data_IF_941934750612
#
_entry.id   IF_941934750612
#
_cell.length_a   1.000
_cell.length_b   1.000
_cell.length_c   1.000
_cell.angle_alpha   90.00
_cell.angle_beta   90.00
_cell.angle_gamma   90.00
#
_symmetry.space_group_name_H-M   'P 1'
#
loop_
_entity.id
_entity.type
_entity.pdbx_description
1 polymer ?
#
# COMPACT_ATOMS: atom_id res chain seq x y z
N UNK A 1 -14.97 -0.77 20.53
CA UNK A 1 -13.93 -1.34 19.03
C UNK A 1 -13.35 -2.42 18.77
N UNK A 2 -12.12 -2.20 18.54
CA UNK A 2 -11.05 -3.46 18.75
C UNK A 2 -11.18 -4.67 19.62
N UNK A 3 -11.60 -3.85 21.01
CA UNK A 3 -12.34 -5.09 22.20
C UNK A 3 -13.01 -5.78 21.66
N UNK A 4 -14.14 -5.43 21.26
CA UNK A 4 -15.72 -6.05 20.85
C UNK A 4 -14.91 -6.80 19.35
N UNK A 5 -14.07 -6.98 18.54
CA UNK A 5 -13.63 -7.59 17.58
C UNK A 5 -13.41 -8.69 18.30
N UNK A 6 -12.85 -8.83 19.20
CA UNK A 6 -12.16 -9.72 19.80
C UNK A 6 -12.96 -11.07 20.23
N UNK A 7 -14.27 -10.46 20.51
CA UNK A 7 -15.20 -11.43 20.81
C UNK A 7 -15.92 -12.25 19.59
N UNK A 8 -15.92 -11.61 18.25
CA UNK A 8 -16.74 -11.96 17.51
C UNK A 8 -15.61 -12.87 16.38
N UNK A 9 -14.55 -12.00 16.34
CA UNK A 9 -13.84 -13.15 15.53
C UNK A 9 -12.37 -14.04 15.71
N UNK A 10 -12.44 -15.34 16.08
CA UNK A 10 -11.81 -16.50 16.45
C UNK A 10 -10.56 -15.90 16.02
N UNK A 11 -9.49 -15.96 16.76
CA UNK A 11 -8.08 -16.17 16.29
C UNK A 11 -7.28 -15.01 15.90
N UNK A 12 -8.00 -13.58 16.30
CA UNK A 12 -7.80 -12.24 15.48
C UNK A 12 -6.12 -12.25 16.56
N UNK A 13 -5.83 -11.49 16.18
CA UNK A 13 -4.52 -10.76 16.94
C UNK A 13 -4.23 -9.47 16.79
N UNK A 14 -4.23 -8.43 17.58
CA UNK A 14 -4.66 -7.28 17.55
C UNK A 14 -2.88 -6.55 18.12
N UNK A 15 -1.97 -7.50 18.73
CA UNK A 15 -0.96 -6.70 18.96
C UNK A 15 0.14 -5.79 18.11
N UNK A 16 0.26 -6.52 16.84
CA UNK A 16 1.02 -5.26 16.07
C UNK A 16 -0.18 -3.51 15.46
N UNK A 17 -1.61 -4.27 15.29
CA UNK A 17 -2.58 -3.12 15.90
C UNK A 17 -2.00 -2.20 16.54
N UNK A 18 -1.89 -1.94 18.02
CA UNK A 18 -1.68 -1.41 18.67
C UNK A 18 -0.46 -0.62 18.69
N UNK A 19 0.66 -1.27 18.12
CA UNK A 19 2.08 -0.73 17.69
C UNK A 19 2.03 -0.10 16.52
N UNK A 20 1.25 -0.23 15.84
CA UNK A 20 1.13 1.05 14.29
C UNK A 20 0.42 1.90 15.08
N UNK A 21 -0.77 1.90 15.59
CA UNK A 21 -1.45 2.88 16.30
C UNK A 21 -0.56 3.83 16.78
N UNK A 22 0.17 3.56 17.95
CA UNK A 22 0.95 3.96 18.52
C UNK A 22 2.28 5.07 17.89
N UNK A 23 2.99 4.20 16.53
CA UNK A 23 3.93 4.59 15.62
C UNK A 23 3.52 5.45 14.49
N UNK A 24 2.00 5.96 14.23
CA UNK A 24 1.94 6.21 12.68
C UNK A 24 0.22 7.09 13.25
N UNK A 25 0.49 7.06 14.50
CA UNK A 25 -0.91 7.86 14.68
C UNK A 25 -0.46 9.30 15.52
N UNK A 26 -0.60 10.79 15.71
CA UNK A 26 -0.29 11.40 16.71
C UNK A 26 -0.65 10.86 18.23
N UNK A 27 -0.10 11.43 18.67
CA UNK A 27 -0.05 10.52 20.24
C UNK A 27 -0.05 11.67 21.39
N UNK A 28 -0.11 13.07 20.89
CA UNK A 28 -0.57 14.07 22.15
C UNK A 28 -1.94 15.37 21.03
N UNK A 29 -1.79 15.74 22.15
CA UNK A 29 -3.48 16.69 21.60
C UNK A 29 -3.01 17.99 20.80
N UNK A 30 -1.56 18.46 20.96
CA UNK A 30 -0.62 18.85 20.01
C UNK A 30 -0.39 18.51 18.99
N UNK A 31 0.39 17.17 18.16
CA UNK A 31 0.35 16.47 17.22
C UNK A 31 -1.17 16.15 16.65
N UNK A 32 -2.53 15.69 17.15
CA UNK A 32 -3.66 15.80 16.67
C UNK A 32 -4.07 17.20 16.12
N UNK A 33 -3.70 18.69 17.08
CA UNK A 33 -3.99 19.48 16.71
C UNK A 33 -3.57 19.98 15.10
N UNK A 34 -2.12 20.10 15.16
CA UNK A 34 -1.48 20.40 13.78
C UNK A 34 -1.79 19.09 12.81
N UNK A 35 -2.27 18.21 13.08
CA UNK A 35 -2.50 16.95 11.93
C UNK A 35 -3.45 17.51 10.99
N UNK A 36 -4.59 17.79 11.76
CA UNK A 36 -5.80 18.39 11.39
C UNK A 36 -5.41 19.82 10.23
N UNK A 37 -4.96 21.13 11.12
CA UNK A 37 -4.66 21.95 10.79
C UNK A 37 -4.07 21.61 9.15
N UNK A 38 -2.97 21.01 8.92
CA UNK A 38 -2.51 20.85 8.48
C UNK A 38 -2.88 20.03 7.08
N UNK A 39 -3.71 19.19 7.45
CA UNK A 39 -4.69 18.25 6.70
C UNK A 39 -5.62 19.23 5.53
N UNK A 40 -6.15 20.54 5.85
CA UNK A 40 -6.85 21.34 5.25
C UNK A 40 -6.20 21.87 3.77
N UNK A 41 -4.60 21.59 3.69
CA UNK A 41 -4.38 22.30 2.38
C UNK A 41 -3.25 20.89 2.14
N UNK A 42 -2.77 19.76 2.79
CA UNK A 42 -1.76 18.64 2.23
C UNK A 42 -2.75 17.11 1.82
N UNK A 43 -3.88 17.35 2.56
CA UNK A 43 -4.47 15.55 2.13
C UNK A 43 -4.58 15.32 1.44
N UNK A 44 -4.32 14.70 0.24
CA UNK A 44 -4.62 14.30 -1.50
C UNK A 44 -6.08 13.46 -0.97
N UNK A 45 -6.92 13.85 -2.52
CA UNK A 45 -8.00 13.55 -2.41
C UNK A 45 -7.71 11.90 -2.53
N UNK A 46 -8.90 10.62 -2.31
CA UNK A 46 -10.27 11.41 -1.84
C UNK A 46 -10.36 11.50 -0.33
N UNK A 47 -8.83 11.35 0.49
CA UNK A 47 -8.98 11.23 1.74
C UNK A 47 -9.51 12.62 2.33
N UNK A 48 -10.59 12.08 3.15
CA UNK A 48 -10.98 13.08 3.95
C UNK A 48 -11.32 13.36 5.24
N UNK A 49 -10.37 12.35 5.64
CA UNK A 49 -9.78 12.63 6.94
C UNK A 49 -8.47 12.16 7.45
N UNK A 50 -7.88 12.88 7.87
CA UNK A 50 -6.13 12.82 8.41
C UNK A 50 -6.09 11.65 8.96
N UNK A 51 -7.07 11.56 9.99
CA UNK A 51 -6.69 9.88 10.51
C UNK A 51 -7.59 8.97 10.49
N UNK A 52 -7.42 8.23 9.50
CA UNK A 52 -7.98 6.92 8.65
C UNK A 52 -7.44 5.90 9.07
N UNK A 53 -7.91 4.61 9.84
CA UNK A 53 -8.17 3.34 10.02
C UNK A 53 -9.20 2.62 9.43
N UNK A 54 -8.37 1.86 8.83
CA UNK A 54 -9.92 1.18 8.23
C UNK A 54 -9.48 -0.46 8.12
N UNK A 55 -10.72 -1.44 8.43
CA UNK A 55 -10.59 -2.92 8.73
C UNK A 55 -11.34 -3.69 7.04
N UNK A 56 -10.71 -4.45 7.01
CA UNK A 56 -11.11 -5.31 6.02
C UNK A 56 -11.42 -6.60 6.88
N UNK A 57 -12.82 -7.62 6.21
CA UNK A 57 -12.84 -8.99 6.96
C UNK A 57 -12.68 -9.65 5.45
N UNK A 58 -11.78 -10.59 5.80
CA UNK A 58 -12.47 -11.72 4.28
C UNK A 58 -13.24 -12.74 4.66
N UNK A 59 -14.42 -12.91 4.23
CA UNK A 59 -15.23 -13.91 3.73
C UNK A 59 -14.87 -15.32 3.42
N UNK A 60 -14.33 -16.27 4.34
CA UNK A 60 -14.05 -17.36 3.36
C UNK A 60 -14.60 -18.32 4.41
N UNK A 61 -16.11 -19.09 3.54
CA UNK A 61 -16.99 -19.83 4.35
C UNK A 61 -17.49 -19.27 5.59
N UNK A 62 -17.31 -20.29 6.61
CA UNK A 62 -17.35 -19.43 8.26
C UNK A 62 -16.41 -18.54 8.94
N UNK A 63 -15.08 -18.65 8.20
CA UNK A 63 -13.58 -17.99 8.76
C UNK A 63 -14.23 -16.55 8.28
N UNK A 64 -13.78 -15.74 9.56
CA UNK A 64 -13.53 -14.52 9.39
C UNK A 64 -11.98 -13.64 9.41
N UNK A 65 -11.38 -13.41 8.18
CA UNK A 65 -9.99 -12.73 8.08
C UNK A 65 -9.73 -11.30 8.59
N UNK A 66 -9.50 -10.84 9.96
CA UNK A 66 -9.53 -9.20 9.59
C UNK A 66 -8.34 -9.06 8.77
N UNK A 67 -8.35 -8.03 8.33
CA UNK A 67 -7.24 -7.08 8.19
C UNK A 67 -7.33 -5.57 8.64
N UNK A 68 -5.81 -4.77 9.19
CA UNK A 68 -6.26 -3.36 9.74
C UNK A 68 -5.10 -2.56 8.09
N UNK A 69 -6.04 -0.97 7.94
CA UNK A 69 -5.20 -0.23 7.37
C UNK A 69 -5.00 0.68 7.96
N UNK A 70 -4.17 1.35 8.00
CA UNK A 70 -2.76 2.83 8.56
C UNK A 70 -2.52 3.44 7.65
N UNK A 71 -2.80 4.99 7.78
CA UNK A 71 -2.00 5.90 6.56
C UNK A 71 -1.30 6.46 7.16
N UNK A 72 0.31 6.27 7.21
CA UNK A 72 1.71 6.62 7.85
C UNK A 72 1.28 8.31 7.62
N UNK A 73 0.98 8.67 6.66
CA UNK A 73 0.36 10.23 6.58
C UNK A 73 -0.09 11.23 7.34
N UNK A 74 -0.83 10.39 8.26
CA UNK A 74 -1.68 11.21 9.41
C UNK A 74 -0.04 11.16 10.65
N UNK A 75 0.70 10.29 10.63
CA UNK A 75 1.85 10.88 11.86
C UNK A 75 2.66 11.70 10.92
N UNK A 76 2.93 11.92 9.67
CA UNK A 76 3.66 12.92 9.24
C UNK A 76 2.91 14.29 8.70
N UNK A 77 1.66 14.07 9.08
CA UNK A 77 0.95 15.52 9.01
C UNK A 77 1.08 16.36 10.49
N UNK A 78 1.10 15.37 11.55
CA UNK A 78 1.02 15.58 13.24
C UNK A 78 2.49 16.00 13.69
N UNK A 79 3.52 15.37 13.04
CA UNK A 79 5.27 15.84 13.51
C UNK A 79 5.76 16.51 12.40
N UNK A 80 5.22 17.51 11.38
CA UNK A 80 5.96 18.34 10.30
C UNK A 80 6.41 17.35 9.53
N UNK A 81 7.32 17.52 8.06
CA UNK A 81 7.92 17.77 6.93
C UNK A 81 9.20 16.76 7.46
N UNK A 82 9.58 16.81 8.79
CA UNK A 82 11.24 16.36 9.32
C UNK A 82 11.11 14.75 9.61
N UNK A 83 10.08 14.20 9.07
CA UNK A 83 10.05 12.89 9.39
C UNK A 83 8.57 12.23 7.91
N UNK A 84 9.07 11.40 6.72
CA UNK A 84 8.27 11.18 5.84
C UNK A 84 7.38 10.15 6.16
N UNK A 85 6.44 10.07 5.36
CA UNK A 85 5.44 9.21 5.80
C UNK A 85 6.11 7.37 5.47
N UNK A 86 7.39 7.81 4.09
CA UNK A 86 8.00 6.53 4.17
C UNK A 86 9.17 5.75 5.25
N UNK A 87 9.65 6.86 5.83
CA UNK A 87 10.27 6.88 7.01
C UNK A 87 9.66 6.13 8.45
N UNK A 88 8.35 6.54 8.38
CA UNK A 88 7.70 6.72 9.70
C UNK A 88 7.24 5.14 9.62
N UNK A 89 6.77 4.48 8.22
CA UNK A 89 6.22 3.23 8.11
C UNK A 89 7.26 2.48 8.11
N UNK A 90 8.44 2.84 7.60
CA UNK A 90 9.56 1.60 7.53
C UNK A 90 10.00 1.39 8.73
N UNK A 91 9.93 2.18 9.56
CA UNK A 91 10.78 2.36 10.76
C UNK A 91 9.80 1.27 11.53
N UNK A 92 8.68 1.49 11.71
CA UNK A 92 7.25 1.46 12.67
C UNK A 92 7.43 -0.41 12.02
N UNK A 93 7.63 -0.87 10.93
CA UNK A 93 7.97 -2.35 10.76
C UNK A 93 9.26 -3.21 10.89
N UNK A 94 9.98 -2.48 10.60
CA UNK A 94 11.46 -2.50 11.54
C UNK A 94 11.50 -2.83 13.22
N UNK A 95 10.47 -2.12 14.00
CA UNK A 95 10.41 -2.37 15.47
C UNK A 95 9.68 -2.98 15.84
N UNK A 96 8.47 -3.83 14.84
CA UNK A 96 7.13 -4.53 15.59
C UNK A 96 7.76 -5.76 16.34
N UNK A 97 7.55 -6.08 17.35
CA UNK A 97 7.56 -6.99 18.20
C UNK A 97 5.91 -7.74 17.92
N UNK A 98 6.02 -9.25 18.05
CA UNK A 98 7.56 -10.07 17.78
C UNK A 98 7.70 -9.86 16.19
N UNK A 99 8.93 -10.58 15.74
CA UNK A 99 9.40 -10.56 14.54
C UNK A 99 8.87 -9.63 13.84
N UNK A 100 9.93 -8.34 13.95
CA UNK A 100 9.96 -7.06 13.42
C UNK A 100 11.56 -7.69 12.82
N UNK A 101 12.90 -8.06 13.26
CA UNK A 101 13.48 -8.40 12.94
C UNK A 101 13.92 -9.58 11.50
N UNK A 102 12.87 -10.22 11.48
CA UNK A 102 12.71 -11.40 9.92
C UNK A 102 12.13 -9.77 9.13
N UNK A 103 11.15 -9.45 9.26
CA UNK A 103 10.99 -8.41 8.40
C UNK A 103 11.59 -7.32 7.70
N UNK A 104 12.80 -6.97 8.90
CA UNK A 104 13.47 -5.87 8.65
C UNK A 104 14.54 -5.89 6.83
N UNK A 105 15.10 -7.26 6.90
CA UNK A 105 15.71 -7.32 5.67
C UNK A 105 14.69 -7.17 4.42
N UNK A 106 13.75 -7.42 4.57
CA UNK A 106 12.51 -7.32 3.09
C UNK A 106 12.37 -5.35 3.42
N UNK A 107 12.15 -4.72 4.36
CA UNK A 107 12.08 -3.41 4.51
C UNK A 107 13.01 -2.98 3.76
N UNK A 108 14.28 -2.95 4.07
CA UNK A 108 15.67 -2.52 4.26
C UNK A 108 15.75 -2.82 2.24
N UNK A 109 15.43 -3.85 1.96
CA UNK A 109 15.75 -4.75 0.64
C UNK A 109 14.85 -3.10 -0.42
N UNK A 110 13.19 -3.44 0.14
CA UNK A 110 12.10 -2.32 -0.55
C UNK A 110 13.14 -0.63 -0.08
N UNK A 111 13.15 -0.26 0.56
CA UNK A 111 13.99 0.86 1.29
C UNK A 111 15.53 1.35 0.65
N UNK A 112 16.04 0.34 -0.19
CA UNK A 112 16.87 0.47 -0.80
C UNK A 112 16.76 0.60 -2.48
N UNK A 113 15.74 -0.11 -2.39
CA UNK A 113 14.70 0.09 -4.45
C UNK A 113 14.08 1.28 -4.43
N UNK A 114 13.69 1.66 -3.18
CA UNK A 114 12.85 3.51 -3.18
C UNK A 114 13.39 4.45 -3.71
N UNK A 115 14.95 4.21 -3.51
CA UNK A 115 16.04 5.41 -3.90
C UNK A 115 16.25 5.38 -5.30
N UNK A 116 16.18 4.25 -6.08
CA UNK A 116 16.74 3.62 -7.47
C UNK A 116 15.32 3.74 -8.47
N UNK A 117 14.32 3.58 -7.77
CA UNK A 117 12.86 3.89 -8.91
C UNK A 117 13.33 5.13 -9.67
N UNK A 118 12.74 5.20 -10.88
CA UNK A 118 12.64 6.09 -12.01
C UNK A 118 12.28 7.00 -11.90
N UNK A 119 10.79 6.79 -11.03
CA UNK A 119 9.88 7.96 -10.39
C UNK A 119 9.79 7.46 -8.89
N UNK A 120 9.27 9.25 -8.28
CA UNK A 120 8.92 8.81 -6.69
C UNK A 120 8.18 8.08 -6.39
N UNK A 121 8.13 7.22 -5.66
CA UNK A 121 7.52 6.29 -5.05
C UNK A 121 6.71 6.94 -3.92
N UNK A 122 5.30 6.93 -3.67
CA UNK A 122 4.57 7.35 -2.56
C UNK A 122 4.31 6.69 -1.88
N UNK A 123 4.72 6.47 -0.36
CA UNK A 123 3.74 5.61 0.33
C UNK A 123 2.21 5.78 0.79
N UNK A 124 1.22 5.35 0.52
CA UNK A 124 0.24 5.67 0.89
C UNK A 124 -0.66 5.20 2.17
N UNK A 125 -0.46 3.47 2.31
CA UNK A 125 -1.01 3.14 3.07
C UNK A 125 0.01 1.66 3.86
N UNK A 126 -0.28 1.17 4.92
CA UNK A 126 0.01 0.25 5.51
C UNK A 126 -1.13 -0.55 5.52
N UNK A 127 -1.26 -2.07 5.25
CA UNK A 127 -2.26 -3.16 5.70
C UNK A 127 -1.67 -4.22 6.09
N UNK A 128 -2.29 -4.74 7.14
CA UNK A 128 -1.38 -6.38 7.95
C UNK A 128 -2.90 -7.02 8.08
N UNK A 129 -2.46 -8.35 7.88
CA UNK A 129 -3.10 -9.55 8.55
C UNK A 129 -3.24 -9.38 10.42
N UNK A 130 -4.41 -9.52 10.68
CA UNK A 130 -4.87 -9.54 12.00
C UNK A 130 -4.69 -11.14 12.43
N UNK A 131 -3.44 -11.49 12.45
CA UNK A 131 -3.45 -13.21 12.70
C UNK A 131 -2.40 -13.64 13.24
N UNK A 132 -1.74 -14.42 13.69
CA UNK A 132 -0.71 -14.77 14.28
C UNK A 132 0.84 -14.13 13.65
N UNK A 133 1.45 -12.98 14.41
CA UNK A 133 2.38 -12.82 14.07
C UNK A 133 3.22 -13.42 13.06
N UNK A 134 3.56 -14.44 13.42
CA UNK A 134 4.74 -15.40 12.36
C UNK A 134 4.32 -15.98 11.04
N UNK A 135 2.65 -15.64 10.82
CA UNK A 135 1.85 -15.96 9.63
C UNK A 135 1.44 -14.97 9.70
N UNK A 136 1.16 -13.39 9.83
CA UNK A 136 0.66 -12.57 9.32
C UNK A 136 1.45 -11.90 8.20
N UNK A 137 0.88 -11.07 6.82
CA UNK A 137 1.81 -10.56 5.84
C UNK A 137 1.58 -8.91 6.36
N UNK A 138 2.55 -8.01 6.50
CA UNK A 138 2.39 -6.28 5.88
C UNK A 138 2.34 -6.20 4.40
N UNK A 139 1.55 -5.59 4.35
CA UNK A 139 1.57 -5.07 2.71
C UNK A 139 1.63 -3.20 2.85
N UNK A 140 2.13 -3.21 1.64
CA UNK A 140 2.89 -1.37 1.78
C UNK A 140 2.65 -1.39 0.30
N UNK A 141 1.58 -0.21 0.32
CA UNK A 141 0.76 0.07 -0.70
C UNK A 141 1.37 1.76 -0.99
N UNK A 142 2.10 1.79 -2.17
CA UNK A 142 2.45 2.98 -3.06
C UNK A 142 1.93 3.19 -4.54
N UNK A 143 2.01 4.51 -4.76
CA UNK A 143 1.83 4.97 -6.21
C UNK A 143 2.58 5.72 -6.63
N UNK A 144 2.84 5.68 -7.80
CA UNK A 144 3.77 6.59 -8.81
C UNK A 144 2.88 7.87 -9.26
N UNK A 145 3.21 9.30 -9.25
CA UNK A 145 1.76 10.47 -9.04
C UNK A 145 1.92 11.04 -10.53
N UNK A 146 3.02 10.60 -11.21
CA UNK A 146 3.81 11.37 -12.46
C UNK A 146 3.18 10.28 -13.52
N UNK A 147 3.73 8.97 -13.63
CA UNK A 147 3.45 8.03 -14.74
C UNK A 147 2.73 6.72 -14.62
N UNK A 148 2.46 6.30 -15.61
CA UNK A 148 1.33 5.05 -15.97
C UNK A 148 1.54 4.67 -17.24
N UNK A 149 2.85 4.12 -17.71
CA UNK A 149 3.60 3.43 -18.55
C UNK A 149 3.48 1.59 -18.13
N UNK A 150 3.70 0.67 -19.34
CA UNK A 150 3.97 -0.48 -19.05
C UNK A 150 5.45 -0.83 -18.43
N UNK A 151 6.56 -0.07 -18.95
CA UNK A 151 7.62 -0.62 -18.81
C UNK A 151 8.00 0.20 -16.80
N UNK A 152 7.45 1.25 -16.56
CA UNK A 152 7.50 1.67 -15.15
C UNK A 152 6.53 0.72 -14.38
N UNK A 153 5.93 -0.58 -14.81
CA UNK A 153 4.97 -1.01 -14.23
C UNK A 153 6.27 -2.69 -14.06
N UNK A 154 6.48 -3.04 -15.46
CA UNK A 154 7.49 -4.22 -15.54
C UNK A 154 8.50 -3.74 -14.65
N UNK A 155 9.28 -2.58 -14.54
CA UNK A 155 10.77 -1.92 -13.64
C UNK A 155 10.14 -2.38 -11.93
N UNK A 156 9.29 -1.79 -11.50
CA UNK A 156 8.65 -1.74 -10.51
C UNK A 156 8.52 -2.88 -9.78
N UNK A 157 7.46 -3.97 -10.87
CA UNK A 157 7.10 -5.33 -10.36
C UNK A 157 8.55 -6.22 -10.24
N UNK A 158 9.84 -6.01 -10.84
CA UNK A 158 10.94 -6.59 -11.31
C UNK A 158 12.21 -5.59 -9.97
N UNK A 159 11.73 -4.59 -9.42
CA UNK A 159 12.67 -4.25 -8.14
C UNK A 159 13.98 -3.76 -9.76
N UNK A 160 13.49 -2.99 -10.94
CA UNK A 160 14.72 -2.73 -11.92
C UNK A 160 15.72 -3.78 -11.73
N UNK A 161 14.63 -5.09 -12.00
CA UNK A 161 15.56 -6.51 -13.15
C UNK A 161 15.95 -7.22 -11.51
N UNK A 162 16.05 -6.57 -10.40
CA UNK A 162 16.91 -7.46 -9.01
C UNK A 162 15.50 -9.00 -9.01
N UNK A 163 14.37 -8.95 -9.39
CA UNK A 163 13.53 -10.32 -8.68
C UNK A 163 13.16 -10.62 -10.14
N UNK A 164 13.65 -11.63 -10.71
CA UNK A 164 13.18 -12.20 -12.34
C UNK A 164 13.09 -13.57 -12.14
N UNK A 165 12.19 -14.21 -11.12
CA UNK A 165 12.00 -15.64 -10.96
C UNK A 165 10.52 -15.89 -11.83
N UNK A 166 10.97 -16.91 -12.30
CA UNK A 166 10.40 -17.79 -13.50
C UNK A 166 8.51 -16.92 -13.82
N UNK A 167 7.80 -17.40 -12.17
CA UNK A 167 6.39 -17.26 -11.80
C UNK A 167 6.31 -15.60 -12.12
N UNK A 168 6.78 -14.75 -10.88
CA UNK A 168 6.85 -13.53 -11.71
C UNK A 168 6.75 -12.77 -13.05
N UNK A 169 7.83 -13.39 -13.83
CA UNK A 169 7.63 -13.08 -15.39
C UNK A 169 6.70 -13.21 -16.21
N UNK A 170 6.24 -14.76 -15.47
CA UNK A 170 4.90 -15.39 -16.09
C UNK A 170 3.36 -14.50 -15.83
N UNK A 171 3.76 -14.08 -14.61
CA UNK A 171 2.84 -13.36 -14.09
C UNK A 171 2.32 -11.70 -14.90
N UNK A 172 3.77 -11.24 -15.18
CA UNK A 172 3.86 -9.67 -16.01
C UNK A 172 3.15 -10.06 -17.42
N UNK A 173 4.03 -11.61 -18.02
CA UNK A 173 3.65 -11.96 -19.64
C UNK A 173 1.83 -11.86 -19.50
N UNK A 174 1.17 -12.22 -18.39
CA UNK A 174 -0.48 -12.52 -18.20
C UNK A 174 -0.89 -11.38 -18.19
N UNK A 175 -0.21 -10.50 -17.43
CA UNK A 175 -0.95 -8.65 -16.93
C UNK A 175 -0.51 -7.97 -18.70
N UNK A 176 0.46 -8.18 -19.10
CA UNK A 176 1.01 -7.21 -20.32
C UNK A 176 -0.35 -7.72 -21.37
N UNK A 177 -0.53 -8.90 -21.91
CA UNK A 177 -1.81 -8.87 -22.40
C UNK A 177 -3.03 -8.79 -22.09
N UNK A 178 -3.21 -8.28 -20.68
CA UNK A 178 -4.22 -7.21 -20.50
C UNK A 178 -4.61 -6.05 -20.59
N UNK A 179 -3.28 -5.78 -20.66
CA UNK A 179 -2.76 -4.25 -19.74
C UNK A 179 -3.80 -3.19 -20.46
N UNK A 180 -3.96 -3.51 -22.10
CA UNK A 180 -4.45 -2.39 -22.90
C UNK A 180 -5.96 -2.02 -23.16
N UNK A 181 -6.46 -3.54 -22.62
CA UNK A 181 -7.65 -3.54 -22.41
C UNK A 181 -8.62 -3.20 -20.56
N UNK A 182 -7.63 -3.54 -19.69
CA UNK A 182 -7.83 -2.74 -18.57
C UNK A 182 -7.85 -1.43 -18.31
N UNK A 183 -7.28 -0.88 -18.96
CA UNK A 183 -6.91 0.88 -19.19
C UNK A 183 -8.09 1.46 -20.54
N UNK A 184 -8.85 0.57 -21.02
CA UNK A 184 -9.68 0.73 -21.84
C UNK A 184 -9.02 1.23 -22.79
N UNK A 185 -7.90 1.25 -23.27
CA UNK A 185 -7.12 1.63 -24.48
C UNK A 185 -7.40 0.63 -26.23
N UNK A 186 -8.07 1.54 -27.06
CA UNK A 186 -7.97 0.72 -28.33
C UNK A 186 -7.02 0.79 -29.29
N UNK A 187 -6.15 1.74 -28.96
CA UNK A 187 -5.14 1.50 -29.63
C UNK A 187 -4.01 0.89 -28.96
N UNK A 188 -2.67 0.11 -29.94
CA UNK A 188 -1.80 -0.73 -29.49
C UNK A 188 -0.50 -0.04 -29.63
N UNK A 189 -0.90 0.93 -28.00
CA UNK A 189 0.66 1.53 -28.03
C UNK A 189 1.91 0.85 -27.52
N UNK A 190 2.77 1.61 -27.82
CA UNK A 190 4.05 0.85 -26.88
C UNK A 190 4.18 0.90 -25.77
N UNK A 191 5.23 0.17 -25.32
CA UNK A 191 5.35 0.21 -23.63
C UNK A 191 5.77 1.45 -22.75
N UNK A 192 5.84 2.40 -23.30
CA UNK A 192 6.98 3.31 -22.85
C UNK A 192 5.69 4.79 -22.75
N UNK A 193 4.63 4.22 -23.73
CA UNK A 193 3.34 5.19 -23.79
C UNK A 193 2.60 5.16 -22.12
N UNK A 194 2.94 6.60 -21.95
CA UNK A 194 2.63 7.01 -20.78
C UNK A 194 1.18 7.61 -20.90
N UNK A 195 -0.01 7.16 -20.54
CA UNK A 195 -1.21 7.39 -20.26
C UNK A 195 -1.50 8.25 -19.28
N UNK A 196 -2.12 9.51 -19.61
CA UNK A 196 -2.65 10.46 -18.52
C UNK A 196 -3.06 9.67 -17.70
N UNK A 197 -2.83 10.35 -16.62
CA UNK A 197 -3.79 9.74 -15.28
C UNK A 197 -5.30 10.86 -15.70
N UNK A 198 -6.16 9.68 -15.17
CA UNK A 198 -7.82 10.06 -15.03
C UNK A 198 -8.19 11.07 -14.19
N UNK A 199 -7.46 10.79 -12.71
CA UNK A 199 -7.44 11.67 -11.75
C UNK A 199 -6.04 12.72 -11.06
N UNK A 200 -5.78 13.25 -11.86
CA UNK A 200 -4.25 13.65 -11.28
C UNK A 200 -3.71 14.47 -9.78
N UNK A 201 -4.35 14.62 -9.27
CA UNK A 201 -4.67 14.46 -7.90
C UNK A 201 -5.34 13.45 -6.90
N UNK A 202 -5.37 12.42 -7.20
CA UNK A 202 -5.79 11.34 -6.46
C UNK A 202 -5.19 10.50 -6.27
N UNK A 203 -4.40 10.06 -5.48
CA UNK A 203 -3.34 8.45 -5.75
C UNK A 203 -4.22 7.37 -6.24
N UNK A 204 -5.36 7.35 -6.46
CA UNK A 204 -6.67 6.75 -7.38
C UNK A 204 -6.66 6.80 -9.02
N UNK A 205 -6.07 7.59 -9.17
CA UNK A 205 -5.83 8.32 -10.31
C UNK A 205 -4.87 7.54 -11.05
N UNK A 206 -4.01 6.92 -10.31
CA UNK A 206 -2.81 6.05 -10.95
C UNK A 206 -2.56 4.69 -10.47
N UNK A 207 -1.76 3.92 -10.80
CA UNK A 207 -1.49 2.65 -10.95
C UNK A 207 -0.99 2.32 -9.15
N UNK A 208 -1.64 1.95 -8.60
CA UNK A 208 -0.95 1.46 -6.95
C UNK A 208 -0.32 0.05 -6.55
N UNK A 209 0.67 -0.13 -5.96
CA UNK A 209 1.67 -0.95 -5.79
C UNK A 209 1.31 -1.34 -4.65
N UNK A 210 1.31 -2.78 -4.20
CA UNK A 210 1.07 -3.37 -3.10
C UNK A 210 2.42 -3.93 -3.03
N UNK A 211 3.40 -3.85 -1.78
CA UNK A 211 4.58 -4.96 -1.58
C UNK A 211 4.44 -5.31 -0.46
N UNK A 212 4.43 -6.81 -0.68
CA UNK A 212 3.67 -8.08 0.50
C UNK A 212 5.26 -8.40 1.20
N UNK A 213 5.16 -7.90 2.50
CA UNK A 213 6.33 -8.08 3.37
C UNK A 213 5.75 -9.67 4.03
N UNK A 214 6.46 -10.50 4.58
CA UNK A 214 6.48 -11.72 4.99
C UNK A 214 7.54 -12.42 5.73
N UNK A 215 7.62 -12.82 6.98
CA UNK A 215 8.69 -13.19 7.82
C UNK A 215 9.16 -14.64 6.92
N UNK A 216 10.84 -13.81 7.41
CA UNK A 216 11.46 -15.22 6.83
C UNK A 216 11.75 -15.07 4.67
N UNK A 217 10.75 -14.18 4.41
CA UNK A 217 11.30 -13.46 2.66
C UNK A 217 12.38 -12.86 2.21
N UNK A 218 13.04 -12.40 1.96
CA UNK A 218 14.28 -11.18 1.61
C UNK A 218 13.73 -10.17 -0.01
N UNK A 219 12.66 -11.25 -0.34
CA UNK A 219 12.29 -10.21 -1.29
C UNK A 219 10.75 -9.85 -1.28
N UNK A 220 10.00 -8.76 -1.39
CA UNK A 220 8.96 -8.67 -1.49
C UNK A 220 8.04 -9.18 -2.46
N UNK A 221 7.04 -9.67 -2.71
CA UNK A 221 6.01 -9.51 -3.72
C UNK A 221 5.29 -8.51 -3.95
N UNK A 222 5.18 -7.99 -5.28
CA UNK A 222 4.40 -7.14 -5.98
C UNK A 222 3.02 -7.46 -6.30
N UNK A 223 1.94 -6.74 -6.00
CA UNK A 223 0.73 -6.66 -6.43
C UNK A 223 0.29 -5.17 -7.25
N UNK A 224 -0.13 -5.52 -8.38
CA UNK A 224 -0.81 -3.94 -9.03
C UNK A 224 -2.26 -4.07 -8.89
N UNK A 225 -2.36 -3.19 -8.25
CA UNK A 225 -4.13 -2.41 -8.44
C UNK A 225 -4.52 -1.40 -9.67
N UNK A 226 -4.84 -1.73 -10.64
CA UNK A 226 -5.32 -0.78 -11.82
C UNK A 226 -6.83 -0.28 -11.84
N UNK A 227 -7.11 0.59 -11.47
CA UNK A 227 -8.15 1.76 -11.41
C UNK A 227 -9.13 1.42 -12.16
N UNK A 228 -10.28 0.58 -12.81
CA UNK A 228 -10.92 0.32 -14.15
C UNK A 228 -12.21 1.18 -13.57
N UNK A 229 -12.66 2.17 -13.86
CA UNK A 229 -13.74 3.15 -13.78
C UNK A 229 -14.72 2.37 -14.74
N UNK A 230 -15.34 1.63 -14.21
CA UNK A 230 -16.52 1.07 -15.77
C UNK A 230 -17.71 2.31 -15.83
N UNK A 231 -17.99 3.20 -15.41
CA UNK A 231 -19.10 4.12 -15.17
C UNK A 231 -19.11 5.84 -14.52
N UNK A 232 -18.89 6.90 -15.58
CA UNK A 232 -18.56 8.31 -15.37
C UNK A 232 -19.35 8.74 -14.26
N UNK A 233 -20.26 7.84 -14.02
CA UNK A 233 -20.86 9.07 -13.12
C UNK A 233 -21.61 8.25 -11.32
N UNK A 234 -20.91 6.69 -11.36
CA UNK A 234 -21.28 5.78 -10.02
C UNK A 234 -20.78 5.07 -9.35
N UNK A 235 -19.34 6.53 -8.73
CA UNK A 235 -18.60 5.61 -7.30
C UNK A 235 -17.71 4.96 -7.50
N UNK A 236 -16.32 4.87 -6.37
CA UNK A 236 -15.34 4.13 -7.62
C UNK A 236 -15.74 2.28 -7.38
N UNK A 237 -15.17 1.83 -8.04
CA UNK A 237 -15.65 0.31 -7.91
C UNK A 237 -13.95 0.12 -8.07
N UNK A 238 -12.89 -0.51 -6.84
CA UNK A 238 -11.96 -0.86 -6.75
C UNK A 238 -12.26 -2.31 -7.74
N UNK A 239 -11.51 -2.81 -8.58
CA UNK A 239 -11.23 -4.15 -9.14
C UNK A 239 -9.54 -4.16 -8.76
N UNK A 240 -9.49 -5.44 -7.85
CA UNK A 240 -8.11 -6.05 -7.22
C UNK A 240 -7.94 -6.73 -8.16
N UNK A 241 -7.12 -6.67 -8.99
CA UNK A 241 -6.56 -7.85 -10.34
C UNK A 241 -5.87 -8.36 -8.99
N UNK A 242 -5.54 -9.54 -8.78
CA UNK A 242 -4.70 -10.65 -8.35
C UNK A 242 -3.72 -11.35 -9.11
N UNK A 243 -2.74 -10.80 -9.56
CA UNK A 243 -1.63 -11.36 -10.21
C UNK A 243 -0.69 -11.85 -9.51
#
# INVERSE_FOLDING_TARGET
MLSQIKTEIRDVQLDWIDQFIENLFPSSEAEVTLALKRAQSELPPPLDHPLTFNMALDLIGATRKMKAYMFPMAKNLATGRHRDARDAGFDAIRNLRPHGDKLAPAVDFLDKYWDKCPEKLTLDMIGIDCVDPSKARIKIYAHLPTRNSWDLIHHVSTFGGQATDPDRLKGLEILHSLWNTLRNEQENHDDAYDKPLRHPTSFLGSIMFSFEIVSGRYVPDVKMSVFVLLFQDLGFLLFLLLI
#
